data_IF_955662721559
#
_entry.id   IF_955662721559
#
_cell.length_a   1.000
_cell.length_b   1.000
_cell.length_c   1.000
_cell.angle_alpha   90.00
_cell.angle_beta   90.00
_cell.angle_gamma   90.00
#
_symmetry.space_group_name_H-M   'P 1'
#
loop_
_entity.id
_entity.type
_entity.pdbx_description
1 polymer ?
#
# COMPACT_ATOMS: atom_id res chain seq x y z
N UNK A 1 26.04 -55.55 -63.02
CA UNK A 1 26.24 -56.40 -62.00
C UNK A 1 26.74 -56.00 -60.28
N UNK A 2 25.74 -55.91 -59.81
CA UNK A 2 26.04 -56.57 -58.79
C UNK A 2 27.15 -56.33 -57.90
N UNK A 3 27.32 -55.94 -56.67
CA UNK A 3 26.33 -56.30 -55.23
C UNK A 3 26.92 -54.84 -54.05
N UNK A 4 25.64 -55.08 -54.11
CA UNK A 4 25.16 -55.35 -52.22
C UNK A 4 26.25 -55.40 -51.11
N UNK A 5 26.02 -54.87 -49.85
CA UNK A 5 24.94 -54.96 -48.92
C UNK A 5 24.99 -54.07 -47.54
N UNK A 6 24.17 -53.75 -46.84
CA UNK A 6 23.77 -52.84 -46.28
C UNK A 6 24.10 -52.66 -44.57
N UNK A 7 23.95 -51.11 -43.94
CA UNK A 7 23.32 -51.52 -42.57
C UNK A 7 22.58 -50.17 -42.32
N UNK A 8 21.40 -50.62 -41.72
CA UNK A 8 20.42 -50.05 -40.61
C UNK A 8 20.71 -48.83 -40.07
N UNK A 9 19.03 -47.65 -39.93
CA UNK A 9 18.62 -47.00 -39.77
C UNK A 9 18.14 -47.23 -38.51
N UNK A 10 19.21 -46.63 -37.39
CA UNK A 10 18.28 -47.07 -35.95
C UNK A 10 18.33 -45.15 -35.32
N UNK A 11 16.73 -44.87 -35.59
CA UNK A 11 17.10 -43.66 -34.55
C UNK A 11 16.72 -43.65 -33.09
N UNK A 12 17.98 -42.81 -32.42
CA UNK A 12 18.24 -42.62 -31.08
C UNK A 12 17.63 -41.37 -30.54
N UNK A 13 16.37 -41.07 -29.72
CA UNK A 13 16.26 -40.21 -29.13
C UNK A 13 16.86 -39.67 -27.93
N UNK A 14 17.57 -38.27 -28.39
CA UNK A 14 18.75 -37.91 -27.09
C UNK A 14 17.86 -36.90 -26.34
N UNK A 15 17.97 -37.15 -24.99
CA UNK A 15 16.98 -35.99 -24.16
C UNK A 15 18.11 -34.88 -24.04
N UNK A 16 17.12 -33.94 -23.88
CA UNK A 16 17.21 -32.44 -24.19
C UNK A 16 17.15 -32.57 -21.92
N UNK A 17 18.63 -32.13 -21.89
CA UNK A 17 18.89 -31.80 -20.43
C UNK A 17 19.14 -30.74 -20.35
N UNK A 18 17.78 -30.00 -19.60
CA UNK A 18 17.49 -28.50 -19.58
C UNK A 18 19.15 -28.62 -18.70
N UNK A 19 20.00 -27.84 -19.55
CA UNK A 19 20.65 -27.04 -18.68
C UNK A 19 20.47 -26.25 -18.05
N UNK A 20 20.32 -26.00 -16.72
CA UNK A 20 20.01 -24.55 -16.23
C UNK A 20 20.33 -23.68 -15.55
N UNK A 21 21.09 -22.92 -16.54
CA UNK A 21 21.27 -21.64 -16.37
C UNK A 21 21.53 -20.97 -14.99
N UNK A 22 22.22 -21.30 -14.20
CA UNK A 22 22.58 -20.69 -12.84
C UNK A 22 22.60 -19.16 -13.04
N UNK A 23 21.31 -18.55 -12.93
CA UNK A 23 21.06 -17.05 -12.95
C UNK A 23 22.33 -16.84 -11.70
N UNK A 24 23.50 -16.17 -11.53
CA UNK A 24 24.50 -15.43 -11.15
C UNK A 24 23.89 -14.71 -10.86
N UNK A 25 22.54 -14.69 -9.46
CA UNK A 25 21.99 -13.21 -8.55
C UNK A 25 23.57 -12.39 -8.81
N UNK A 26 23.42 -11.35 -9.35
CA UNK A 26 24.29 -10.34 -9.07
C UNK A 26 24.02 -9.67 -8.08
N UNK A 27 25.10 -9.19 -7.39
CA UNK A 27 24.90 -8.46 -5.93
C UNK A 27 24.48 -7.23 -6.29
N UNK A 28 23.67 -6.71 -7.05
CA UNK A 28 22.95 -5.57 -7.24
C UNK A 28 21.21 -6.68 -6.38
N UNK A 29 21.68 -6.39 -5.40
CA UNK A 29 20.18 -7.28 -4.80
C UNK A 29 20.26 -7.49 -2.96
N UNK A 30 21.56 -7.23 -2.47
CA UNK A 30 21.21 -7.65 -1.02
C UNK A 30 20.93 -6.42 -0.27
N UNK A 31 19.99 -5.72 0.25
CA UNK A 31 19.70 -4.64 1.23
C UNK A 31 21.29 -4.41 1.39
N UNK A 32 20.83 -2.80 1.30
CA UNK A 32 22.09 -1.55 1.59
C UNK A 32 22.60 -2.27 2.74
N UNK A 33 23.96 -2.33 3.65
CA UNK A 33 24.92 -1.63 5.02
C UNK A 33 23.74 -1.41 6.29
N UNK A 34 23.65 -2.04 7.16
CA UNK A 34 22.76 -1.90 7.84
C UNK A 34 22.42 -0.17 8.59
N UNK A 35 21.02 0.05 8.06
CA UNK A 35 20.54 1.82 7.74
C UNK A 35 19.92 1.87 8.89
N UNK A 36 20.56 2.94 9.51
CA UNK A 36 20.49 3.62 10.70
C UNK A 36 18.65 3.98 10.38
N UNK A 37 17.60 4.08 10.56
CA UNK A 37 16.60 5.24 10.09
C UNK A 37 16.88 6.17 10.94
N UNK A 38 16.69 7.69 9.90
CA UNK A 38 17.08 8.92 10.45
C UNK A 38 15.20 9.54 10.36
N UNK A 39 14.76 8.73 10.82
CA UNK A 39 13.26 9.21 10.54
C UNK A 39 12.45 10.05 12.43
N UNK A 40 11.68 10.45 11.85
CA UNK A 40 11.04 11.04 13.32
C UNK A 40 10.31 9.47 14.16
N UNK A 41 10.62 9.37 15.54
CA UNK A 41 9.98 8.41 15.78
C UNK A 41 8.72 7.71 15.55
N UNK A 42 7.89 8.07 15.06
CA UNK A 42 6.34 7.60 15.03
C UNK A 42 6.22 6.64 13.54
N UNK A 43 7.10 7.48 12.76
CA UNK A 43 7.42 6.80 11.32
C UNK A 43 8.55 6.03 11.39
N UNK A 44 9.48 5.32 12.68
CA UNK A 44 10.42 4.43 12.55
C UNK A 44 10.26 2.98 12.36
N UNK A 45 8.55 2.80 12.76
CA UNK A 45 8.37 1.10 13.06
C UNK A 45 8.73 0.43 14.69
N UNK A 46 8.95 1.56 15.78
CA UNK A 46 9.17 1.17 17.27
C UNK A 46 8.25 0.47 17.48
N UNK A 47 8.58 -0.89 18.06
CA UNK A 47 7.58 -1.59 19.11
C UNK A 47 8.07 -0.69 20.48
N UNK A 48 7.28 -0.66 21.42
CA UNK A 48 7.70 -0.50 22.88
C UNK A 48 7.34 -1.64 23.69
N UNK A 49 8.16 -2.39 24.97
CA UNK A 49 7.66 -2.97 25.85
C UNK A 49 7.18 -2.60 26.97
N UNK A 50 6.19 -2.38 27.71
CA UNK A 50 6.22 -1.78 28.75
C UNK A 50 6.87 -2.56 30.04
N UNK A 51 6.68 -2.32 30.91
CA UNK A 51 7.56 -3.45 32.53
C UNK A 51 6.29 -4.83 32.71
N UNK A 52 5.21 -4.67 32.28
CA UNK A 52 4.10 -5.84 32.03
C UNK A 52 3.99 -6.64 31.49
N UNK A 53 5.14 -6.78 30.26
CA UNK A 53 5.66 -7.12 28.74
C UNK A 53 4.63 -7.06 27.60
N UNK A 54 3.11 -6.16 27.47
CA UNK A 54 3.13 -5.71 26.33
C UNK A 54 3.36 -4.84 25.94
N UNK A 55 3.11 -4.79 24.29
CA UNK A 55 4.17 -4.64 23.41
C UNK A 55 3.03 -3.67 22.56
N UNK A 56 3.29 -2.55 22.15
CA UNK A 56 2.82 -1.29 21.65
C UNK A 56 3.71 -0.97 20.53
N UNK A 57 2.99 -0.38 19.16
CA UNK A 57 3.64 0.14 17.98
C UNK A 57 4.00 1.77 18.77
N UNK A 58 4.76 2.37 18.21
CA UNK A 58 5.18 3.86 18.31
C UNK A 58 4.44 4.67 17.11
N UNK A 59 3.72 5.24 17.21
CA UNK A 59 2.56 5.64 16.00
C UNK A 59 2.36 7.16 16.05
N UNK A 60 1.81 7.73 14.93
CA UNK A 60 1.03 8.90 15.15
C UNK A 60 0.46 8.85 15.74
N UNK A 61 -0.07 10.19 16.45
CA UNK A 61 -1.46 10.21 17.44
C UNK A 61 -3.08 9.39 16.31
N UNK A 62 -3.75 8.85 17.20
CA UNK A 62 -4.85 8.34 16.53
C UNK A 62 -4.59 7.29 15.40
N UNK A 63 -3.54 6.63 15.20
CA UNK A 63 -3.09 5.40 14.61
C UNK A 63 -3.55 4.31 15.43
N UNK A 64 -3.51 2.84 15.18
CA UNK A 64 -3.53 1.90 15.75
C UNK A 64 -2.01 1.34 16.42
N UNK A 65 -1.95 1.38 17.41
CA UNK A 65 -0.64 1.03 18.56
C UNK A 65 -0.58 -0.61 18.75
N UNK A 66 -1.30 -1.41 18.23
CA UNK A 66 -1.69 -2.76 18.57
C UNK A 66 0.03 -3.41 18.11
N UNK A 67 0.04 -4.80 18.47
CA UNK A 67 1.63 -5.31 17.81
C UNK A 67 1.09 -6.62 16.87
N UNK A 68 1.74 -6.53 15.45
CA UNK A 68 1.31 -7.48 14.57
C UNK A 68 2.21 -8.24 14.35
N UNK A 69 3.50 -8.02 15.44
CA UNK A 69 4.70 -9.38 15.26
C UNK A 69 4.46 -10.49 15.04
N UNK A 70 3.14 -11.19 15.01
CA UNK A 70 2.42 -12.31 14.31
C UNK A 70 2.36 -12.66 13.04
N UNK A 71 2.43 -11.42 12.28
CA UNK A 71 2.42 -11.05 11.05
C UNK A 71 3.03 -10.94 10.09
N UNK A 72 3.37 -11.20 8.57
CA UNK A 72 4.57 -11.13 7.73
C UNK A 72 4.09 -9.56 7.92
N UNK A 73 5.19 -8.85 6.79
CA UNK A 73 5.28 -7.32 6.87
C UNK A 73 5.67 -7.34 5.44
N UNK A 74 6.74 -5.96 4.87
CA UNK A 74 6.96 -5.91 3.49
C UNK A 74 8.63 -6.11 4.10
N UNK A 75 9.07 -6.33 5.08
CA UNK A 75 10.65 -6.30 5.03
C UNK A 75 11.03 -7.46 4.37
N UNK A 76 11.93 -7.37 3.60
CA UNK A 76 13.47 -8.08 2.43
C UNK A 76 12.99 -9.42 3.32
N UNK A 77 14.03 -8.77 4.52
CA UNK A 77 14.32 -9.91 5.67
C UNK A 77 13.26 -11.11 6.47
N UNK A 78 12.26 -10.41 5.91
CA UNK A 78 10.43 -11.02 6.78
C UNK A 78 10.51 -12.70 6.28
N UNK A 79 10.86 -13.69 6.72
CA UNK A 79 10.44 -14.42 6.51
C UNK A 79 9.27 -15.55 6.85
N UNK A 80 8.47 -14.50 7.34
CA UNK A 80 7.39 -14.86 8.18
C UNK A 80 6.35 -15.67 6.86
N UNK A 81 5.75 -16.76 6.86
CA UNK A 81 4.72 -16.85 6.01
C UNK A 81 3.37 -15.80 6.02
N UNK A 82 2.57 -16.51 4.72
CA UNK A 82 1.15 -15.32 4.85
C UNK A 82 0.39 -16.49 5.70
N UNK A 83 -0.85 -15.80 6.47
CA UNK A 83 -1.60 -16.86 7.04
C UNK A 83 -1.62 -18.31 6.38
N UNK A 84 -1.42 -18.90 7.32
CA UNK A 84 -1.58 -21.10 6.26
C UNK A 84 -3.23 -20.99 5.79
N UNK A 85 -3.08 -21.95 4.76
CA UNK A 85 -3.97 -22.32 4.74
C UNK A 85 -4.58 -22.66 5.83
N UNK A 86 -6.34 -22.46 6.39
CA UNK A 86 -6.92 -23.19 7.33
C UNK A 86 -7.97 -23.68 6.92
N UNK A 87 -8.54 -24.74 8.00
CA UNK A 87 -9.68 -25.26 7.95
C UNK A 87 -10.22 -25.41 9.65
N UNK A 88 -11.58 -25.29 10.17
CA UNK A 88 -12.13 -25.96 11.65
C UNK A 88 -13.48 -26.24 11.04
N UNK A 89 -13.87 -27.47 11.90
CA UNK A 89 -15.03 -27.81 11.87
C UNK A 89 -16.13 -26.75 11.77
N UNK A 90 -17.32 -26.77 11.40
CA UNK A 90 -18.23 -25.79 11.93
C UNK A 90 -18.83 -26.19 13.07
N UNK A 91 -18.71 -25.03 14.33
CA UNK A 91 -19.33 -25.91 15.18
C UNK A 91 -20.92 -26.17 15.45
N UNK A 92 -21.42 -27.29 16.30
CA UNK A 92 -22.93 -27.24 16.54
C UNK A 92 -23.25 -26.20 17.16
N UNK A 93 -23.30 -25.14 17.10
CA UNK A 93 -24.47 -24.63 17.68
C UNK A 93 -25.63 -23.72 16.71
N UNK A 94 -26.58 -23.71 17.41
CA UNK A 94 -27.60 -22.84 16.97
C UNK A 94 -27.27 -21.42 16.50
N UNK A 95 -27.50 -21.12 15.19
CA UNK A 95 -27.05 -19.61 14.56
C UNK A 95 -27.56 -18.74 15.15
N UNK A 96 -27.48 -17.49 15.33
CA UNK A 96 -28.30 -16.39 15.72
C UNK A 96 -27.86 -15.67 14.60
N UNK A 97 -29.06 -15.31 13.43
CA UNK A 97 -29.06 -14.03 12.80
C UNK A 97 -28.99 -12.44 13.46
N UNK A 98 -29.45 -12.10 14.41
CA UNK A 98 -29.33 -11.10 14.73
C UNK A 98 -27.96 -10.54 15.11
N UNK A 99 -27.38 -11.58 15.97
CA UNK A 99 -25.69 -11.46 15.92
C UNK A 99 -25.08 -11.79 15.25
N UNK A 100 -25.20 -12.62 14.22
CA UNK A 100 -24.85 -12.53 12.88
C UNK A 100 -24.64 -11.20 12.23
N UNK A 101 -25.89 -10.53 12.04
CA UNK A 101 -26.11 -9.04 11.45
C UNK A 101 -25.39 -7.82 12.36
N UNK A 102 -25.12 -8.15 13.51
CA UNK A 102 -23.95 -7.16 14.62
C UNK A 102 -23.03 -7.28 14.31
N UNK A 103 -22.25 -8.77 13.86
CA UNK A 103 -21.24 -8.81 13.40
C UNK A 103 -20.61 -8.29 12.11
N UNK A 104 -21.54 -8.69 11.07
CA UNK A 104 -21.27 -8.26 9.99
C UNK A 104 -21.38 -6.76 9.59
N UNK A 105 -21.66 -5.87 10.65
CA UNK A 105 -22.11 -4.86 10.50
C UNK A 105 -20.89 -3.87 11.39
N UNK A 106 -20.18 -4.47 12.67
CA UNK A 106 -19.28 -4.46 12.99
C UNK A 106 -17.95 -4.00 12.29
N UNK A 107 -17.49 -2.25 12.46
CA UNK A 107 -16.55 -1.81 11.68
C UNK A 107 -14.76 -2.38 12.47
N UNK A 108 -15.25 -2.87 13.83
CA UNK A 108 -13.95 -3.29 14.53
C UNK A 108 -13.60 -4.74 14.40
N UNK A 109 -14.58 -5.65 14.13
CA UNK A 109 -14.72 -7.17 13.73
C UNK A 109 -15.04 -7.74 12.54
N UNK A 110 -15.91 -7.80 12.34
CA UNK A 110 -16.42 -7.82 10.92
C UNK A 110 -17.17 -6.38 9.91
N UNK A 111 -15.76 -5.89 9.36
CA UNK A 111 -16.47 -4.36 8.25
C UNK A 111 -17.08 -5.11 6.95
N UNK A 112 -17.94 -6.40 6.67
CA UNK A 112 -18.31 -6.69 5.71
C UNK A 112 -19.40 -5.88 4.69
N UNK A 113 -20.13 -4.99 5.70
CA UNK A 113 -20.47 -3.93 4.82
C UNK A 113 -19.33 -2.64 4.14
N UNK A 114 -18.19 -3.07 4.32
CA UNK A 114 -17.75 -2.18 3.28
C UNK A 114 -17.15 -2.91 1.79
N UNK A 115 -17.33 -4.57 2.05
CA UNK A 115 -16.96 -5.00 0.93
C UNK A 115 -18.30 -5.28 0.27
N UNK A 116 -19.31 -5.72 0.73
CA UNK A 116 -20.37 -6.46 0.65
C UNK A 116 -21.77 -5.43 0.81
N UNK A 117 -22.82 -5.74 0.25
CA UNK A 117 -23.96 -4.89 0.34
C UNK A 117 -25.32 -6.23 0.84
N UNK A 118 -26.28 -5.77 1.55
CA UNK A 118 -26.87 -7.28 1.95
C UNK A 118 -28.31 -6.32 2.34
N UNK A 119 -29.85 -6.86 3.06
CA UNK A 119 -30.69 -6.61 3.03
C UNK A 119 -30.71 -5.12 4.41
N UNK A 120 -31.44 -4.13 4.01
CA UNK A 120 -31.33 -3.21 5.56
C UNK A 120 -30.55 -1.68 5.09
N UNK A 121 -31.36 -0.80 5.90
CA UNK A 121 -31.45 0.85 5.77
C UNK A 121 -30.32 1.46 6.58
N UNK A 122 -29.64 0.72 7.18
CA UNK A 122 -28.52 0.74 8.56
C UNK A 122 -26.97 0.51 7.87
N UNK A 123 -27.14 -0.20 6.60
CA UNK A 123 -25.99 -0.49 5.85
C UNK A 123 -25.55 0.73 4.74
N UNK A 124 -24.60 1.40 6.17
CA UNK A 124 -24.20 3.10 5.58
C UNK A 124 -22.65 3.29 5.87
N UNK A 125 -22.04 3.44 5.41
CA UNK A 125 -21.62 3.59 4.02
C UNK A 125 -21.63 2.18 3.40
N UNK A 126 -21.97 1.52 2.57
CA UNK A 126 -22.27 0.45 1.71
C UNK A 126 -20.89 0.41 0.61
N UNK A 127 -20.11 -0.60 -0.05
CA UNK A 127 -19.38 -0.97 -0.42
C UNK A 127 -19.53 -1.73 -1.66
N UNK A 128 -19.23 -1.80 -2.56
CA UNK A 128 -19.36 -2.76 -3.55
C UNK A 128 -17.80 -3.40 -3.98
N UNK A 129 -16.77 -3.45 -3.18
CA UNK A 129 -15.53 -4.66 -3.89
C UNK A 129 -15.97 -5.93 -3.51
N UNK A 130 -17.15 -6.37 -2.94
CA UNK A 130 -17.30 -7.59 -2.63
C UNK A 130 -18.66 -7.71 -3.37
N UNK A 131 -19.24 -9.04 -3.79
CA UNK A 131 -20.84 -9.24 -4.24
C UNK A 131 -21.56 -8.96 -4.00
N UNK A 132 -22.49 -8.72 -4.29
CA UNK A 132 -24.28 -8.19 -3.52
C UNK A 132 -24.34 -9.56 -2.52
N UNK A 133 -24.86 -10.00 -1.45
CA UNK A 133 -25.39 -10.67 -0.84
C UNK A 133 -26.49 -11.18 -0.34
N UNK A 134 -27.28 -9.88 -0.84
CA UNK A 134 -29.06 -9.44 -0.32
C UNK A 134 -29.74 -11.04 -0.83
N UNK A 135 -29.31 -11.69 -1.49
CA UNK A 135 -30.02 -12.71 -2.08
C UNK A 135 -29.45 -14.24 -1.99
N UNK A 136 -28.43 -14.14 -0.88
CA UNK A 136 -27.52 -15.06 -0.69
C UNK A 136 -28.42 -16.49 -0.20
N UNK A 137 -29.05 -16.14 0.39
CA UNK A 137 -29.62 -17.27 1.03
C UNK A 137 -31.12 -18.24 0.41
N UNK A 138 -31.12 -17.38 -0.81
CA UNK A 138 -31.79 -18.12 -1.82
C UNK A 138 -31.24 -19.27 -2.77
N UNK A 139 -29.95 -18.77 -2.75
CA UNK A 139 -28.66 -20.06 -3.03
C UNK A 139 -28.22 -21.44 -2.21
N UNK A 140 -29.19 -21.50 -1.19
CA UNK A 140 -29.60 -22.68 -0.68
C UNK A 140 -28.13 -23.82 -0.38
N UNK A 141 -27.37 -22.89 0.04
CA UNK A 141 -26.11 -23.32 -0.23
C UNK A 141 -25.48 -23.81 1.28
N UNK A 142 -24.75 -25.25 1.13
CA UNK A 142 -24.59 -25.77 2.44
C UNK A 142 -24.04 -24.63 3.64
N UNK A 143 -24.68 -24.92 4.94
CA UNK A 143 -24.28 -24.01 5.88
C UNK A 143 -22.60 -24.00 6.05
N UNK A 144 -22.02 -24.98 6.28
CA UNK A 144 -20.74 -25.48 6.14
C UNK A 144 -19.74 -25.13 4.88
N UNK A 145 -20.28 -25.05 3.62
CA UNK A 145 -19.60 -24.66 2.64
C UNK A 145 -20.16 -22.77 2.71
N UNK A 146 -20.55 -22.28 3.27
CA UNK A 146 -20.88 -20.83 4.02
C UNK A 146 -19.82 -20.24 4.99
N UNK A 147 -19.83 -20.91 5.94
CA UNK A 147 -18.49 -21.45 6.92
C UNK A 147 -17.32 -21.44 6.47
N UNK A 148 -16.91 -22.19 5.83
CA UNK A 148 -15.51 -22.66 5.21
C UNK A 148 -15.37 -21.19 4.19
N UNK A 149 -16.10 -20.89 3.30
CA UNK A 149 -15.81 -19.76 2.79
C UNK A 149 -15.47 -18.11 3.55
N UNK A 150 -16.06 -17.98 4.64
CA UNK A 150 -16.28 -16.98 5.68
C UNK A 150 -14.80 -17.13 6.45
N UNK A 151 -14.70 -18.80 7.18
CA UNK A 151 -13.09 -19.08 7.81
C UNK A 151 -12.20 -18.80 6.71
N UNK A 152 -11.86 -19.65 5.78
CA UNK A 152 -10.99 -19.02 5.07
C UNK A 152 -11.04 -19.52 3.20
N UNK A 153 -11.77 -18.59 2.47
CA UNK A 153 -12.12 -17.95 1.50
C UNK A 153 -10.97 -18.53 0.06
N UNK A 154 -9.63 -19.04 0.79
CA UNK A 154 -8.64 -19.17 -0.10
C UNK A 154 -8.82 -20.77 -0.68
N UNK A 155 -9.60 -21.33 0.28
CA UNK A 155 -9.40 -22.55 -0.01
C UNK A 155 -10.65 -22.91 -1.61
N UNK A 156 -11.83 -22.09 -1.53
CA UNK A 156 -12.36 -22.25 -2.65
C UNK A 156 -11.98 -21.27 -3.46
N UNK A 157 -11.14 -20.64 -3.47
CA UNK A 157 -10.67 -18.90 -4.40
C UNK A 157 -9.57 -18.80 -3.98
N UNK A 158 -8.37 -19.50 -4.39
CA UNK A 158 -6.89 -19.33 -4.30
C UNK A 158 -6.72 -17.80 -4.33
N UNK A 159 -7.06 -16.85 -5.15
CA UNK A 159 -6.76 -15.42 -5.22
C UNK A 159 -7.91 -14.44 -4.65
N UNK A 160 -8.63 -15.20 -3.46
CA UNK A 160 -9.65 -14.10 -2.81
C UNK A 160 -9.44 -12.97 -2.18
N UNK A 161 -9.87 -11.86 -2.06
CA UNK A 161 -9.79 -10.98 -1.86
C UNK A 161 -10.68 -10.71 -0.54
N UNK A 162 -11.49 -11.38 -0.33
CA UNK A 162 -11.59 -11.26 1.28
C UNK A 162 -10.92 -12.40 2.19
N UNK A 163 -10.74 -11.46 3.20
CA UNK A 163 -9.82 -11.54 4.31
C UNK A 163 -10.01 -13.25 5.13
N UNK A 164 -9.26 -14.10 5.52
CA UNK A 164 -9.29 -15.35 5.74
C UNK A 164 -9.88 -15.08 7.21
N UNK A 165 -11.19 -14.84 7.46
CA UNK A 165 -11.10 -14.18 9.18
C UNK A 165 -10.82 -15.22 10.11
N UNK A 166 -11.51 -16.31 9.91
CA UNK A 166 -10.86 -17.17 10.74
C UNK A 166 -9.85 -17.81 11.03
N UNK A 167 -8.90 -18.13 9.87
CA UNK A 167 -7.39 -18.58 10.02
C UNK A 167 -6.62 -16.91 10.11
N UNK A 168 -7.02 -16.55 9.89
CA UNK A 168 -6.20 -15.14 10.86
C UNK A 168 -6.68 -14.74 12.30
N UNK A 169 -7.55 -15.60 12.80
CA UNK A 169 -8.35 -15.38 14.30
C UNK A 169 -8.26 -14.13 14.66
N UNK A 170 -9.28 -13.25 13.14
CA UNK A 170 -10.50 -11.86 13.01
C UNK A 170 -11.86 -12.29 13.88
N UNK A 171 -12.43 -13.69 13.90
CA UNK A 171 -13.26 -14.03 14.39
C UNK A 171 -13.09 -15.80 14.86
N UNK A 172 -14.03 -15.60 15.69
CA UNK A 172 -14.21 -16.95 16.48
C UNK A 172 -15.12 -18.30 15.90
N UNK A 173 -15.02 -19.40 15.56
CA UNK A 173 -15.72 -20.05 14.58
C UNK A 173 -17.20 -19.99 14.96
N UNK A 174 -17.31 -19.65 16.25
CA UNK A 174 -18.74 -19.70 16.73
C UNK A 174 -19.77 -18.35 15.77
N UNK A 175 -19.00 -16.88 16.21
CA UNK A 175 -18.77 -15.79 15.65
C UNK A 175 -19.69 -15.95 13.94
N UNK A 176 -18.01 -17.17 13.62
CA UNK A 176 -18.80 -17.15 12.14
C UNK A 176 -20.17 -18.12 11.68
N UNK A 177 -20.41 -18.94 12.49
CA UNK A 177 -22.20 -19.53 12.50
C UNK A 177 -23.03 -18.96 12.51
N UNK A 178 -23.09 -17.34 13.81
CA UNK A 178 -23.86 -16.51 13.35
C UNK A 178 -24.01 -16.02 12.03
N UNK A 179 -23.00 -15.33 11.48
CA UNK A 179 -22.90 -14.62 9.92
C UNK A 179 -23.83 -15.88 9.42
N UNK A 180 -23.26 -16.75 9.08
CA UNK A 180 -23.82 -17.96 8.20
C UNK A 180 -25.25 -17.87 8.37
N UNK A 181 -25.70 -18.08 9.86
CA UNK A 181 -27.75 -17.65 9.69
C UNK A 181 -27.90 -16.53 9.70
N UNK A 182 -27.19 -15.38 9.40
CA UNK A 182 -28.05 -14.09 8.92
C UNK A 182 -27.43 -14.57 7.70
N UNK A 183 -26.51 -14.99 6.78
CA UNK A 183 -26.18 -14.41 5.01
C UNK A 183 -27.41 -15.73 4.78
N UNK A 184 -28.09 -16.77 5.36
CA UNK A 184 -29.47 -17.90 5.35
C UNK A 184 -30.58 -17.01 4.83
N UNK A 185 -30.56 -15.72 6.10
CA UNK A 185 -31.79 -14.73 5.49
C UNK A 185 -31.85 -13.66 4.73
N UNK A 186 -30.93 -13.86 4.19
CA UNK A 186 -30.76 -12.65 2.56
C UNK A 186 -31.51 -13.36 1.40
N UNK A 187 -32.83 -13.44 1.39
CA UNK A 187 -33.73 -14.05 0.66
C UNK A 187 -34.48 -12.99 -0.37
N UNK A 188 -34.00 -11.89 -0.87
CA UNK A 188 -34.61 -10.95 -1.72
C UNK A 188 -33.65 -9.84 -2.11
N UNK A 189 -33.65 -9.15 -3.59
CA UNK A 189 -33.05 -8.77 -3.92
C UNK A 189 -33.19 -6.96 -2.98
N UNK A 190 -32.22 -6.34 -3.28
CA UNK A 190 -32.27 -5.03 -2.54
C UNK A 190 -33.80 -4.67 -3.07
N UNK A 191 -34.27 -3.59 -2.56
CA UNK A 191 -35.19 -2.73 -3.53
C UNK A 191 -34.34 -1.71 -3.96
N UNK A 192 -34.40 -0.74 -5.22
CA UNK A 192 -33.31 -0.08 -5.84
C UNK A 192 -33.13 1.45 -4.87
N UNK A 193 -31.93 1.66 -4.49
CA UNK A 193 -32.00 2.28 -3.53
C UNK A 193 -31.98 3.44 -4.36
N UNK A 194 -32.91 4.86 -3.19
CA UNK A 194 -33.58 5.66 -4.33
C UNK A 194 -32.30 6.86 -4.03
N UNK A 195 -31.55 7.16 -2.71
CA UNK A 195 -30.71 7.85 -2.74
C UNK A 195 -29.33 7.35 -3.22
N UNK A 196 -28.80 8.29 -4.35
CA UNK A 196 -27.82 8.44 -4.98
C UNK A 196 -26.31 8.13 -4.30
N UNK A 197 -26.75 8.56 -3.51
CA UNK A 197 -25.21 8.37 -2.49
C UNK A 197 -25.33 7.34 -1.83
N UNK A 198 -26.10 6.79 -1.70
CA UNK A 198 -26.44 5.07 -0.67
C UNK A 198 -25.26 4.36 -1.43
N UNK A 199 -26.20 3.89 -3.06
CA UNK A 199 -25.44 2.79 -3.70
C UNK A 199 -24.53 3.52 -3.85
N UNK A 200 -23.27 2.64 -3.69
CA UNK A 200 -22.04 2.48 -4.35
C UNK A 200 -22.01 1.95 -6.03
N UNK A 201 -22.80 1.74 -6.43
CA UNK A 201 -23.04 2.23 -8.22
C UNK A 201 -23.29 3.36 -8.44
N UNK A 202 -23.76 4.04 -8.13
CA UNK A 202 -24.33 5.59 -8.58
C UNK A 202 -23.60 6.71 -7.63
N UNK A 203 -23.35 6.27 -6.55
CA UNK A 203 -22.50 7.56 -5.52
C UNK A 203 -21.91 7.74 -6.35
N UNK A 204 -21.78 9.50 -6.13
CA UNK A 204 -20.73 10.51 -6.94
C UNK A 204 -19.19 9.91 -6.54
N UNK A 205 -18.73 9.86 -7.97
CA UNK A 205 -16.86 9.77 -7.58
C UNK A 205 -16.58 11.05 -6.95
N UNK A 206 -15.67 11.51 -6.11
CA UNK A 206 -14.80 12.72 -5.49
C UNK A 206 -14.37 13.23 -6.56
N UNK A 207 -14.69 14.49 -6.83
CA UNK A 207 -14.26 15.55 -7.99
C UNK A 207 -12.69 15.73 -7.42
N UNK A 208 -12.47 15.36 -6.81
CA UNK A 208 -10.99 15.75 -6.11
C UNK A 208 -11.39 17.39 -5.68
N UNK A 209 -10.60 18.42 -5.48
CA UNK A 209 -10.44 19.59 -4.46
C UNK A 209 -10.38 20.62 -5.80
N UNK A 210 -10.19 20.71 -6.54
CA UNK A 210 -10.07 21.22 -7.35
C UNK A 210 -8.69 21.83 -8.32
N UNK A 211 -8.32 22.86 -8.35
CA UNK A 211 -6.81 23.06 -8.91
C UNK A 211 -5.69 22.99 -7.63
N UNK A 212 -4.73 21.59 -7.69
CA UNK A 212 -3.95 21.41 -5.96
C UNK A 212 -2.94 22.69 -6.25
N UNK A 213 -2.77 23.34 -6.39
CA UNK A 213 -1.73 24.41 -7.24
C UNK A 213 -2.59 26.10 -6.60
N UNK A 214 -3.72 26.13 -6.14
CA UNK A 214 -4.19 27.34 -5.80
C UNK A 214 -3.84 27.40 -4.36
N UNK A 215 -3.06 28.18 -3.95
CA UNK A 215 -2.99 28.93 -2.49
C UNK A 215 -4.27 28.80 -1.49
N UNK A 216 -5.68 29.64 -2.27
CA UNK A 216 -6.97 29.47 -1.57
C UNK A 216 -7.10 27.91 -1.04
N UNK A 217 -6.77 27.02 -1.79
CA UNK A 217 -7.54 25.80 -1.83
C UNK A 217 -6.63 25.13 -1.14
N UNK A 218 -5.17 24.99 -1.41
CA UNK A 218 -4.19 24.04 -0.89
C UNK A 218 -3.38 24.50 -0.01
N UNK A 219 -3.65 24.54 1.81
CA UNK A 219 -2.74 25.42 2.73
C UNK A 219 -1.45 24.74 2.81
N UNK A 220 -0.80 23.60 1.89
CA UNK A 220 0.52 22.64 1.85
C UNK A 220 1.21 23.76 1.10
N UNK A 221 0.38 24.74 -0.05
CA UNK A 221 1.57 25.74 -0.77
C UNK A 221 1.99 26.69 0.19
N UNK A 222 1.43 27.19 0.75
CA UNK A 222 2.11 28.60 2.28
C UNK A 222 3.27 27.51 3.15
N UNK A 223 3.31 26.12 3.05
CA UNK A 223 4.12 25.55 4.08
C UNK A 223 5.26 25.40 3.22
N UNK A 224 5.49 24.91 2.22
CA UNK A 224 6.38 25.16 1.06
C UNK A 224 7.16 26.15 0.51
N UNK A 225 6.25 27.41 0.58
CA UNK A 225 6.87 28.63 0.38
C UNK A 225 7.44 29.07 1.27
N UNK A 226 7.22 28.99 2.65
CA UNK A 226 7.80 28.99 4.11
C UNK A 226 9.31 28.28 4.31
N UNK A 227 9.49 27.04 3.57
CA UNK A 227 10.68 26.44 3.38
C UNK A 227 11.70 27.20 2.98
N UNK A 228 11.69 28.76 1.98
CA UNK A 228 12.59 29.24 1.38
C UNK A 228 13.64 29.56 2.75
N UNK A 229 12.72 30.34 3.82
CA UNK A 229 13.50 30.36 5.22
C UNK A 229 14.64 29.06 5.42
N UNK A 230 14.41 28.19 5.31
CA UNK A 230 14.79 26.91 5.38
C UNK A 230 16.13 26.93 4.63
N UNK A 231 15.53 26.75 3.53
CA UNK A 231 16.90 26.75 2.67
C UNK A 231 17.49 27.33 2.20
N UNK A 232 17.39 28.89 3.13
CA UNK A 232 18.31 29.88 3.33
C UNK A 232 19.12 30.36 4.71
N UNK A 233 18.78 28.91 5.39
CA UNK A 233 19.43 29.01 7.51
C UNK A 233 20.52 28.46 7.03
N UNK A 234 21.47 29.21 7.99
CA UNK A 234 22.93 28.01 8.20
C UNK A 234 22.50 27.15 8.99
N UNK A 235 22.89 26.03 8.80
CA UNK A 235 23.07 25.16 9.91
C UNK A 235 24.31 25.37 11.03
N UNK A 236 24.44 24.45 12.22
CA UNK A 236 25.81 24.31 12.84
C UNK A 236 27.11 24.04 12.19
N UNK A 237 27.11 23.80 10.92
CA UNK A 237 27.91 23.68 9.82
C UNK A 237 28.39 25.04 9.08
N UNK A 238 28.01 26.20 9.43
CA UNK A 238 28.23 27.36 8.80
C UNK A 238 27.89 27.26 7.33
N UNK A 239 26.67 26.68 6.81
CA UNK A 239 26.26 27.09 5.24
C UNK A 239 24.74 26.56 5.38
N UNK A 240 24.05 26.83 4.71
CA UNK A 240 22.91 26.60 3.82
C UNK A 240 22.59 26.20 2.74
N UNK A 241 21.55 25.53 2.31
CA UNK A 241 21.32 24.83 1.21
C UNK A 241 21.58 26.00 0.05
N UNK A 242 21.44 27.09 0.01
CA UNK A 242 21.71 28.49 -0.37
C UNK A 242 23.24 28.48 -1.33
N UNK A 243 24.08 28.27 -0.01
CA UNK A 243 25.83 28.31 -0.59
C UNK A 243 25.79 27.59 -1.35
N UNK A 244 25.30 26.32 -1.55
CA UNK A 244 25.87 25.91 -2.99
C UNK A 244 24.77 25.36 -3.82
N UNK A 245 23.66 25.52 -3.63
CA UNK A 245 22.78 25.58 -4.71
C UNK A 245 22.17 26.97 -4.96
N UNK A 246 22.84 27.82 -5.74
CA UNK A 246 22.49 29.20 -6.00
C UNK A 246 21.17 29.27 -6.94
N UNK A 247 20.68 30.58 -7.41
CA UNK A 247 19.35 30.85 -7.80
C UNK A 247 18.25 30.15 -6.94
N UNK A 248 18.18 30.35 -5.57
CA UNK A 248 17.07 29.24 -4.74
C UNK A 248 16.58 28.23 -4.91
N UNK A 249 15.69 28.02 -4.28
CA UNK A 249 15.09 26.44 -4.19
C UNK A 249 14.87 25.95 -5.81
N UNK A 250 13.51 26.94 -6.20
CA UNK A 250 13.23 26.92 -7.56
C UNK A 250 13.70 27.04 -8.46
N UNK A 251 15.12 27.32 -8.53
CA UNK A 251 15.74 27.91 -9.68
C UNK A 251 16.88 26.69 -9.80
N UNK A 252 17.46 26.43 -8.44
CA UNK A 252 18.48 25.46 -8.14
C UNK A 252 17.92 24.20 -8.59
N UNK A 253 16.55 23.69 -8.28
CA UNK A 253 16.02 22.92 -8.21
C UNK A 253 14.87 22.13 -9.35
N UNK A 254 15.23 23.04 -10.19
CA UNK A 254 14.38 23.10 -11.38
C UNK A 254 14.73 21.61 -12.17
N UNK A 255 13.54 20.27 -12.48
CA UNK A 255 13.83 19.51 -12.99
C UNK A 255 14.43 18.46 -12.02
N UNK A 256 14.65 18.49 -10.81
CA UNK A 256 15.35 17.39 -10.31
C UNK A 256 14.53 16.41 -9.81
N UNK A 257 13.33 16.62 -9.35
CA UNK A 257 12.59 16.51 -8.76
C UNK A 257 11.68 14.75 -9.75
N UNK A 258 12.03 15.24 -11.07
CA UNK A 258 11.20 14.20 -12.10
C UNK A 258 11.67 13.16 -12.15
N UNK A 259 13.21 13.03 -11.71
CA UNK A 259 13.73 11.77 -12.25
C UNK A 259 13.91 10.96 -10.47
N UNK A 260 12.95 11.37 -9.44
CA UNK A 260 13.35 10.40 -8.14
C UNK A 260 11.86 9.56 -8.02
N UNK A 261 11.71 8.50 -6.66
CA UNK A 261 12.61 7.66 -6.89
C UNK A 261 14.16 7.60 -7.87
N UNK A 262 15.38 7.60 -7.00
CA UNK A 262 16.29 6.63 -7.97
C UNK A 262 17.61 6.35 -6.72
N UNK A 263 18.19 5.33 -7.58
CA UNK A 263 19.39 5.16 -6.56
C UNK A 263 20.49 6.11 -6.82
N UNK A 264 21.03 6.00 -5.15
CA UNK A 264 22.13 7.42 -4.33
C UNK A 264 23.47 6.66 -4.58
N UNK A 265 24.28 6.78 -5.39
CA UNK A 265 25.11 5.78 -5.29
C UNK A 265 26.19 5.85 -3.93
N UNK A 266 26.28 6.95 -3.53
CA UNK A 266 26.98 7.00 -2.34
C UNK A 266 26.42 6.71 -0.72
N UNK A 267 24.91 5.72 -1.01
CA UNK A 267 24.16 5.24 0.08
C UNK A 267 24.39 4.38 -0.80
N UNK A 268 24.04 3.55 -2.14
CA UNK A 268 23.91 2.19 -2.51
C UNK A 268 22.75 1.60 -2.00
N UNK A 269 21.33 2.58 -2.25
CA UNK A 269 20.35 2.36 -2.19
C UNK A 269 19.00 3.66 -3.19
N UNK A 270 18.06 2.94 -3.44
CA UNK A 270 17.17 3.59 -3.99
C UNK A 270 16.61 4.75 -2.72
N UNK A 271 16.40 6.26 -3.24
CA UNK A 271 15.79 7.41 -2.37
C UNK A 271 15.09 7.94 -2.72
N UNK A 272 13.78 8.52 -2.08
CA UNK A 272 12.99 9.78 -2.56
C UNK A 272 13.97 10.88 -1.97
N UNK A 273 13.23 11.77 -2.33
CA UNK A 273 13.76 13.25 -2.51
C UNK A 273 13.98 13.28 -0.56
N UNK A 274 12.97 13.22 -0.24
CA UNK A 274 12.75 12.90 1.40
C UNK A 274 13.63 12.28 2.12
N UNK A 275 14.23 11.09 1.66
CA UNK A 275 15.30 10.27 2.31
C UNK A 275 17.03 10.76 2.24
N UNK A 276 16.60 11.36 1.10
CA UNK A 276 17.99 12.19 0.61
C UNK A 276 18.22 13.66 1.61
N UNK A 277 17.57 14.16 2.03
CA UNK A 277 17.07 15.52 2.39
C UNK A 277 17.45 14.62 4.22
N UNK A 278 17.25 13.34 4.25
CA UNK A 278 17.49 12.48 5.77
C UNK A 278 19.13 13.20 6.48
N UNK A 279 19.91 12.54 5.00
CA UNK A 279 21.18 12.52 4.89
C UNK A 279 22.13 13.86 4.91
N UNK A 280 21.69 14.19 3.16
CA UNK A 280 22.30 15.54 3.51
C UNK A 280 22.32 16.42 3.84
N UNK A 281 20.78 16.80 4.60
CA UNK A 281 21.07 18.32 5.39
C UNK A 281 22.36 18.17 6.46
N UNK A 282 22.16 17.22 7.09
CA UNK A 282 22.71 16.90 8.48
C UNK A 282 24.74 16.29 8.13
N UNK A 283 24.99 16.36 7.10
CA UNK A 283 25.93 16.05 6.21
C UNK A 283 27.01 17.60 6.09
N UNK A 284 26.04 18.11 5.65
CA UNK A 284 26.31 19.27 4.60
C UNK A 284 26.13 20.59 5.66
N UNK A 285 25.22 20.80 5.84
CA UNK A 285 25.00 22.18 6.67
C UNK A 285 24.63 21.85 8.20
N UNK A 286 24.89 20.30 8.71
CA UNK A 286 24.75 19.85 10.19
C UNK A 286 23.40 20.57 10.77
N UNK A 287 21.99 20.81 9.23
CA UNK A 287 21.11 20.50 10.09
C UNK A 287 20.08 19.45 10.07
N UNK A 288 19.47 18.98 11.45
CA UNK A 288 19.02 17.92 11.05
C UNK A 288 17.65 17.79 10.56
N UNK A 289 17.07 17.10 9.17
CA UNK A 289 15.52 16.62 8.78
C UNK A 289 15.15 15.41 8.68
N UNK A 290 15.15 15.04 9.73
CA UNK A 290 14.29 13.64 9.68
C UNK A 290 13.29 13.54 9.07
N UNK A 291 13.50 12.04 8.50
CA UNK A 291 12.09 11.89 7.78
C UNK A 291 10.66 11.90 8.23
N UNK A 292 10.02 12.13 7.60
CA UNK A 292 8.75 12.68 7.94
C UNK A 292 8.33 13.47 9.25
N UNK A 293 9.66 14.29 9.30
CA UNK A 293 9.55 15.69 9.94
C UNK A 293 9.04 17.31 9.30
N UNK A 294 9.08 18.09 9.86
CA UNK A 294 7.92 18.90 9.34
C UNK A 294 8.71 19.66 8.34
N UNK A 295 10.04 20.26 8.66
CA UNK A 295 10.82 21.03 7.64
C UNK A 295 11.70 19.97 6.40
N UNK A 296 11.66 19.05 6.60
CA UNK A 296 11.93 18.03 6.27
C UNK A 296 10.93 17.69 4.60
N UNK A 297 9.32 17.83 5.05
CA UNK A 297 8.55 17.56 4.40
C UNK A 297 8.29 18.81 3.35
N UNK A 298 8.57 20.31 4.71
CA UNK A 298 7.90 21.31 3.99
C UNK A 298 9.21 21.62 2.50
N UNK A 299 10.17 21.24 3.10
CA UNK A 299 11.34 21.35 1.83
C UNK A 299 11.01 20.77 0.44
N UNK A 300 11.01 19.28 0.74
CA UNK A 300 10.78 18.70 -0.19
C UNK A 300 9.91 19.11 -0.90
N UNK A 301 8.49 19.39 -0.55
CA UNK A 301 7.73 19.78 -1.25
C UNK A 301 8.22 21.01 -1.76
N UNK A 302 8.78 21.84 -1.29
CA UNK A 302 9.61 23.05 -2.39
C UNK A 302 10.63 23.08 -3.32
N UNK A 303 11.23 21.86 -2.71
CA UNK A 303 12.35 20.93 -3.96
C UNK A 303 11.19 20.47 -5.09
N UNK A 304 10.24 19.94 -4.82
CA UNK A 304 9.22 19.60 -6.04
C UNK A 304 8.76 20.09 -6.81
N UNK A 305 8.31 21.57 -6.82
CA UNK A 305 7.61 22.61 -7.12
C UNK A 305 8.35 23.04 -7.97
N UNK A 306 9.67 23.08 -7.95
CA UNK A 306 10.62 23.27 -8.89
C UNK A 306 10.17 22.36 -10.19
N UNK A 307 9.50 21.84 -10.12
CA UNK A 307 9.93 20.83 -11.44
C UNK A 307 8.16 20.42 -11.65
N UNK A 308 7.31 21.55 -11.45
CA UNK A 308 5.93 21.23 -11.56
C UNK A 308 5.68 21.76 -13.03
N UNK A 309 4.54 20.80 -13.61
CA UNK A 309 4.35 20.98 -15.23
C UNK A 309 5.41 19.91 -15.83
N UNK A 310 6.77 19.91 -15.56
CA UNK A 310 7.37 18.89 -16.41
C UNK A 310 7.05 17.39 -16.33
N UNK A 311 7.59 16.58 -17.09
CA UNK A 311 6.64 15.07 -16.84
C UNK A 311 8.05 14.91 -16.25
N UNK A 312 7.33 13.70 -15.51
CA UNK A 312 8.11 12.56 -14.27
C UNK A 312 8.75 11.52 -15.16
N UNK A 313 10.03 11.20 -15.15
CA UNK A 313 11.22 10.81 -15.97
C UNK A 313 12.61 10.18 -15.45
N UNK A 314 11.78 9.19 -14.62
CA UNK A 314 12.36 7.62 -14.19
C UNK A 314 13.41 6.97 -14.85
N UNK A 315 15.11 7.18 -14.25
CA UNK A 315 15.81 6.05 -15.16
C UNK A 315 15.47 4.57 -15.04
N UNK A 316 14.42 3.94 -15.62
CA UNK A 316 14.48 2.59 -15.40
C UNK A 316 15.52 1.74 -16.11
N UNK A 317 16.11 2.55 -16.66
CA UNK A 317 17.04 1.49 -17.62
C UNK A 317 18.35 1.03 -17.05
N UNK A 318 18.61 2.28 -15.94
CA UNK A 318 19.26 1.84 -14.93
C UNK A 318 19.58 0.65 -14.12
N UNK A 319 20.48 -0.20 -14.19
CA UNK A 319 20.83 -1.66 -13.53
C UNK A 319 19.83 -1.62 -12.20
N UNK A 320 20.53 -0.69 -11.57
CA UNK A 320 20.14 -0.57 -9.95
C UNK A 320 18.47 0.14 -10.01
N UNK A 321 17.96 1.05 -10.75
CA UNK A 321 16.73 1.20 -10.72
C UNK A 321 16.13 0.02 -11.24
N UNK A 322 15.83 -0.62 -12.44
CA UNK A 322 15.54 -1.28 -12.88
C UNK A 322 15.06 -3.04 -12.08
N UNK A 323 16.66 -3.23 -11.00
CA UNK A 323 16.61 -4.20 -9.80
C UNK A 323 15.36 -3.27 -8.77
N UNK A 324 15.72 -2.75 -8.81
CA UNK A 324 14.32 -1.83 -7.13
C UNK A 324 13.63 -1.86 -7.88
N UNK A 325 13.00 -1.49 -9.23
CA UNK A 325 11.41 -1.45 -9.92
C UNK A 325 10.83 -2.66 -9.66
N UNK A 326 11.49 -3.71 -9.81
CA UNK A 326 11.08 -5.43 -9.78
C UNK A 326 11.18 -5.48 -8.14
N UNK A 327 11.74 -5.55 -7.63
CA UNK A 327 11.30 -5.69 -5.87
C UNK A 327 10.47 -4.72 -5.43
N UNK A 328 10.41 -3.36 -5.49
CA UNK A 328 8.89 -2.62 -5.49
C UNK A 328 7.94 -3.36 -5.95
N UNK A 329 7.96 -3.66 -7.27
CA UNK A 329 7.25 -4.62 -7.87
C UNK A 329 6.03 -5.73 -7.20
N UNK A 330 7.22 -6.95 -6.78
CA UNK A 330 7.15 -7.80 -5.84
C UNK A 330 6.27 -7.40 -4.03
N UNK A 331 7.03 -6.34 -4.04
CA UNK A 331 6.53 -5.93 -2.73
C UNK A 331 5.01 -5.42 -3.20
N UNK A 332 4.57 -4.57 -4.28
CA UNK A 332 2.77 -4.19 -4.42
C UNK A 332 1.83 -5.38 -4.54
N UNK A 333 2.48 -7.07 -4.84
CA UNK A 333 2.02 -8.23 -5.14
C UNK A 333 2.03 -8.85 -3.89
N UNK A 334 3.11 -8.61 -2.73
CA UNK A 334 3.01 -9.34 -1.78
C UNK A 334 1.92 -9.43 -0.84
N UNK A 335 1.18 -10.34 -0.39
CA UNK A 335 0.22 -10.26 1.04
C UNK A 335 0.82 -10.32 2.62
N UNK A 336 0.82 -9.33 3.10
CA UNK A 336 0.89 -8.91 4.34
C UNK A 336 0.12 -8.84 5.72
N UNK A 337 0.43 -8.45 6.63
CA UNK A 337 -0.33 -8.62 7.83
C UNK A 337 -1.59 -9.55 8.18
N UNK A 338 -2.60 -9.83 9.26
CA UNK A 338 -3.56 -9.94 9.26
C UNK A 338 -4.38 -10.47 8.90
N UNK A 339 -4.87 -9.40 8.00
CA UNK A 339 -6.19 -9.99 6.91
C UNK A 339 -5.38 -9.96 5.12
N UNK A 340 -4.39 -10.24 5.30
CA UNK A 340 -3.64 -10.96 4.20
C UNK A 340 -4.00 -10.65 2.56
N UNK A 341 -3.51 -9.13 2.95
CA UNK A 341 -3.87 -8.44 1.55
C UNK A 341 -2.31 -8.00 1.22
N UNK A 342 -2.44 -7.33 -0.37
CA UNK A 342 -1.44 -6.97 -1.02
C UNK A 342 -2.18 -5.82 -1.37
N UNK A 343 -1.34 -4.58 -2.30
CA UNK A 343 -1.73 -3.23 -2.29
C UNK A 343 -2.25 -3.68 -3.75
N UNK A 344 -2.33 -4.50 -4.51
CA UNK A 344 -2.71 -4.32 -5.87
C UNK A 344 -4.13 -5.40 -5.71
N UNK A 345 -4.50 -6.09 -4.35
CA UNK A 345 -5.83 -6.40 -4.25
C UNK A 345 -6.79 -5.30 -4.53
N UNK A 346 -6.78 -4.17 -3.62
CA UNK A 346 -7.51 -2.49 -4.03
C UNK A 346 -7.23 -1.91 -4.86
N UNK A 347 -5.78 -1.93 -5.27
CA UNK A 347 -5.88 -0.58 -6.26
C UNK A 347 -5.35 -0.76 -7.52
N UNK A 348 -5.65 -2.12 -8.11
CA UNK A 348 -5.59 -2.16 -9.69
C UNK A 348 -7.11 -2.94 -9.95
N UNK A 349 -7.51 -2.99 -11.17
CA UNK A 349 -8.93 -3.45 -11.77
C UNK A 349 -8.45 -5.12 -12.35
N UNK A 350 -7.48 -5.28 -12.90
CA UNK A 350 -7.61 -6.69 -13.17
C UNK A 350 -8.36 -7.33 -12.48
N UNK A 351 -8.81 -8.66 -12.96
CA UNK A 351 -9.85 -9.92 -12.00
C UNK A 351 -10.08 -9.77 -10.93
N UNK A 352 -11.35 -8.33 -11.22
CA UNK A 352 -12.37 -8.14 -10.12
C UNK A 352 -11.37 -7.21 -9.08
N UNK A 353 -10.54 -7.08 -8.80
CA UNK A 353 -10.28 -6.19 -7.58
C UNK A 353 -10.69 -4.73 -7.44
N UNK A 354 -10.14 -4.47 -6.09
CA UNK A 354 -11.26 -3.29 -5.99
C UNK A 354 -11.43 -1.68 -6.61
N UNK A 355 -10.14 -1.52 -7.01
CA UNK A 355 -9.71 -0.04 -7.45
C UNK A 355 -11.12 0.34 -8.71
N UNK A 356 -11.40 1.46 -8.36
CA UNK A 356 -12.00 2.19 -9.05
C UNK A 356 -13.99 1.63 -8.33
N UNK A 357 -13.95 0.87 -7.39
CA UNK A 357 -14.46 0.61 -6.58
C UNK A 357 -14.90 1.16 -5.18
N UNK A 358 -15.95 1.33 -4.25
CA UNK A 358 -15.81 1.70 -2.86
C UNK A 358 -15.80 0.78 -2.04
N UNK A 359 -14.96 0.91 -1.02
CA UNK A 359 -14.89 -0.01 0.18
C UNK A 359 -15.49 1.02 1.06
N UNK A 360 -16.52 0.30 1.73
CA UNK A 360 -17.31 1.72 2.39
C UNK A 360 -17.77 2.82 1.46
N UNK A 361 -17.84 3.42 2.41
CA UNK A 361 -17.65 5.35 1.81
C UNK A 361 -16.68 5.58 0.45
N UNK A 362 -15.26 5.02 0.65
CA UNK A 362 -14.45 5.56 0.27
C UNK A 362 -13.96 5.00 -1.08
N UNK A 363 -13.59 5.50 -2.31
CA UNK A 363 -13.31 5.20 -3.69
C UNK A 363 -12.13 4.53 -3.61
N UNK A 364 -11.64 3.82 -3.51
CA UNK A 364 -10.40 2.87 -4.17
C UNK A 364 -9.79 3.93 -5.36
N UNK A 365 -8.81 4.61 -5.21
CA UNK A 365 -7.45 4.58 -5.84
C UNK A 365 -7.20 3.94 -7.51
N UNK A 366 -7.01 3.94 -8.32
CA UNK A 366 -6.35 3.28 -9.13
C UNK A 366 -4.90 3.94 -9.67
N UNK A 367 -3.85 2.69 -9.32
CA UNK A 367 -2.58 2.98 -9.63
C UNK A 367 -2.46 3.37 -10.92
N UNK A 368 -2.93 2.42 -11.94
CA UNK A 368 -2.86 2.48 -13.50
C UNK A 368 -2.86 3.88 -13.64
N UNK A 369 -4.11 4.54 -12.89
CA UNK A 369 -4.05 5.94 -13.54
C UNK A 369 -3.33 7.06 -13.24
N UNK A 370 -2.08 6.82 -12.41
CA UNK A 370 -1.01 7.56 -11.93
C UNK A 370 -1.37 7.84 -10.31
N UNK A 371 -0.33 8.05 -9.29
CA UNK A 371 -0.34 8.25 -8.05
C UNK A 371 0.44 9.04 -7.21
N UNK A 372 2.02 9.11 -7.29
CA UNK A 372 2.80 9.60 -6.77
C UNK A 372 3.38 11.26 -7.10
N UNK A 373 2.91 11.45 -8.55
CA UNK A 373 3.22 12.89 -8.97
C UNK A 373 2.83 13.80 -8.36
N UNK A 374 1.99 13.82 -7.43
CA UNK A 374 1.18 15.03 -6.74
C UNK A 374 1.48 14.91 -4.93
N UNK A 375 2.63 14.15 -4.90
CA UNK A 375 3.59 13.67 -3.27
C UNK A 375 4.52 14.54 -2.96
N UNK A 376 4.90 15.30 -1.97
CA UNK A 376 3.67 15.38 -0.70
C UNK A 376 2.38 15.92 -0.75
N UNK A 377 1.31 15.34 0.00
CA UNK A 377 -0.09 16.32 -0.23
C UNK A 377 -0.64 16.23 1.08
N UNK A 378 -1.48 17.73 0.74
CA UNK A 378 -2.12 18.29 1.82
C UNK A 378 -3.42 16.78 2.01
N UNK A 379 -3.21 16.20 3.37
CA UNK A 379 -4.51 15.42 3.86
C UNK A 379 -5.71 16.36 4.42
N UNK A 380 -6.81 16.52 3.95
CA UNK A 380 -7.93 17.43 4.63
C UNK A 380 -8.42 16.70 5.58
N UNK A 381 -8.85 15.28 5.80
CA UNK A 381 -8.79 14.60 6.88
C UNK A 381 -7.97 14.68 8.27
N UNK A 382 -7.03 15.32 8.18
CA UNK A 382 -6.23 15.44 8.86
C UNK A 382 -5.15 16.32 9.15
N UNK A 383 -5.73 17.57 8.51
CA UNK A 383 -4.74 18.56 8.43
C UNK A 383 -3.37 18.88 8.31
N UNK A 384 -2.77 18.30 7.36
CA UNK A 384 -1.02 18.20 8.12
C UNK A 384 -0.77 17.33 6.25
N UNK A 385 0.52 17.38 6.46
CA UNK A 385 1.26 17.59 4.72
C UNK A 385 1.20 15.44 5.11
N UNK A 386 1.29 14.83 4.26
CA UNK A 386 1.66 13.80 4.13
C UNK A 386 2.62 13.25 2.95
N UNK A 387 3.52 12.70 2.89
CA UNK A 387 4.53 12.00 1.60
C UNK A 387 4.00 10.36 1.65
N UNK A 388 4.55 9.80 0.40
CA UNK A 388 4.20 8.53 0.07
C UNK A 388 4.81 7.62 0.97
N UNK A 389 5.92 7.67 1.82
CA UNK A 389 6.20 7.13 3.31
C UNK A 389 4.90 6.64 4.09
N UNK A 390 4.05 8.28 4.58
CA UNK A 390 3.20 8.29 5.80
C UNK A 390 2.14 7.22 5.05
N UNK A 391 1.90 7.85 4.21
CA UNK A 391 0.32 7.26 2.89
C UNK A 391 0.57 5.91 3.21
N UNK A 392 2.01 4.76 2.49
CA UNK A 392 1.92 3.84 2.62
C UNK A 392 2.17 3.01 4.36
N UNK A 393 2.74 3.85 4.90
CA UNK A 393 2.51 3.26 6.43
C UNK A 393 0.99 3.16 6.89
N UNK A 394 0.32 4.23 6.09
CA UNK A 394 -1.32 4.57 6.99
C UNK A 394 -2.18 3.03 5.83
N UNK A 395 -1.55 2.69 4.84
CA UNK A 395 -2.32 1.95 4.17
C UNK A 395 -2.45 0.51 4.92
N UNK A 396 -1.05 0.22 5.79
CA UNK A 396 -1.00 -0.90 6.78
C UNK A 396 -1.74 -1.09 7.82
N UNK A 397 -2.49 -0.07 8.38
CA UNK A 397 -3.42 0.05 9.40
C UNK A 397 -4.75 -1.02 9.35
N UNK A 398 -5.33 -0.88 8.31
CA UNK A 398 -6.74 -1.70 7.61
C UNK A 398 -6.00 -3.29 7.46
N UNK A 399 -4.63 -3.66 7.30
CA UNK A 399 -4.74 -5.07 7.18
C UNK A 399 -3.62 -5.79 8.16
N UNK A 400 -3.92 -4.97 9.51
CA UNK A 400 -3.18 -5.66 10.54
C UNK A 400 -1.56 -6.05 10.44
N UNK A 401 -0.86 -4.93 10.16
CA UNK A 401 0.37 -5.44 9.75
C UNK A 401 1.06 -3.95 10.33
N UNK A 402 2.58 -4.17 11.16
CA UNK A 402 3.20 -3.54 11.41
C UNK A 402 4.01 -2.82 10.08
N UNK A 403 4.51 -1.15 10.61
CA UNK A 403 4.88 -0.42 9.71
C UNK A 403 6.38 -0.88 9.64
N UNK A 404 7.04 -0.71 8.54
CA UNK A 404 7.97 -0.23 8.88
C UNK A 404 8.86 0.87 8.95
N UNK A 405 9.91 1.21 8.75
CA UNK A 405 10.61 2.96 8.99
C UNK A 405 10.39 3.80 7.93
N UNK A 406 10.23 4.82 7.96
CA UNK A 406 9.36 5.75 6.72
C UNK A 406 10.64 5.59 5.70
N UNK A 407 11.97 5.31 5.83
CA UNK A 407 12.91 5.17 5.07
C UNK A 407 13.70 4.20 4.68
N UNK A 408 12.79 3.13 4.90
CA UNK A 408 13.14 2.00 4.52
C UNK A 408 13.43 1.72 3.11
N UNK A 409 14.05 0.70 2.84
CA UNK A 409 14.54 0.83 1.50
C UNK A 409 13.72 -0.02 0.36
N UNK A 410 12.65 -0.82 1.18
CA UNK A 410 11.56 -1.63 0.58
C UNK A 410 10.04 -0.78 0.46
N UNK A 411 10.69 0.38 1.09
CA UNK A 411 9.44 1.51 0.74
C UNK A 411 9.94 2.76 -0.06
N UNK A 412 11.19 3.08 -0.42
CA UNK A 412 11.61 3.56 -1.92
C UNK A 412 11.67 2.89 -2.68
N UNK A 413 11.67 1.59 -2.74
CA UNK A 413 11.48 0.64 -4.03
C UNK A 413 10.48 0.32 -4.60
N UNK A 414 9.02 0.22 -3.59
CA UNK A 414 7.97 0.52 -3.90
C UNK A 414 7.52 2.30 -4.19
N UNK A 415 8.22 2.90 -4.27
CA UNK A 415 7.41 4.18 -4.25
C UNK A 415 7.85 4.21 -5.89
N UNK A 416 9.11 3.86 -6.23
CA UNK A 416 9.58 3.56 -7.54
C UNK A 416 9.00 2.82 -8.29
N UNK A 417 8.11 1.82 -7.92
CA UNK A 417 7.34 0.94 -8.71
C UNK A 417 5.78 1.78 -8.86
N UNK A 418 5.34 2.52 -8.00
CA UNK A 418 4.15 3.44 -7.90
C UNK A 418 4.12 4.70 -8.94
N UNK A 419 5.96 5.02 -8.84
CA UNK A 419 6.12 6.50 -9.92
C UNK A 419 6.08 5.98 -11.27
N UNK A 420 6.13 4.19 -11.47
CA UNK A 420 6.56 4.18 -12.69
C UNK A 420 5.27 3.98 -13.74
N UNK A 421 3.99 4.00 -12.75
CA UNK A 421 2.53 4.34 -13.74
C UNK A 421 2.70 6.03 -13.63
N UNK A 422 3.06 7.11 -13.43
CA UNK A 422 3.23 8.45 -13.15
C UNK A 422 4.37 8.57 -14.48
N UNK A 423 5.08 8.03 -15.21
CA UNK A 423 5.97 8.14 -16.26
C UNK A 423 5.32 8.83 -17.63
N UNK A 424 6.00 9.93 -17.60
CA UNK A 424 5.60 10.78 -18.36
C UNK A 424 4.76 11.84 -18.53
N UNK A 425 3.82 12.00 -17.10
CA UNK A 425 3.44 12.60 -16.73
C UNK A 425 3.62 14.00 -15.92
N UNK A 426 3.00 15.31 -16.27
CA UNK A 426 3.57 16.29 -15.77
C UNK A 426 3.55 16.42 -14.25
N UNK A 427 4.21 16.64 -13.28
CA UNK A 427 4.42 16.85 -12.01
C UNK A 427 3.19 17.76 -11.33
N UNK A 428 2.81 17.52 -10.30
CA UNK A 428 1.70 18.04 -9.46
C UNK A 428 1.72 18.64 -8.09
N UNK A 429 2.97 18.82 -7.51
CA UNK A 429 2.81 19.40 -6.10
C UNK A 429 3.13 20.47 -5.50
N UNK A 430 2.49 20.52 -4.26
CA UNK A 430 1.82 19.91 -3.25
C UNK A 430 0.40 19.39 -3.70
N UNK A 431 0.02 17.99 -3.75
CA UNK A 431 -1.33 17.57 -4.01
C UNK A 431 -2.39 17.83 -3.26
N UNK A 432 -3.52 18.13 -3.04
CA UNK A 432 -4.34 17.69 -2.22
C UNK A 432 -5.47 16.78 -2.09
N UNK A 433 -5.43 15.99 -0.92
CA UNK A 433 -6.49 14.76 -0.96
C UNK A 433 -7.04 14.63 0.73
N UNK A 434 -8.50 14.15 -0.01
CA UNK A 434 -9.55 14.16 1.77
C UNK A 434 -8.35 12.44 2.52
#
# INVERSE_FOLDING_TARGET
MLVAVPWIVAGALGAAGCAQSEITMSSAGLPPAPWVSGAVPEARGDIKTSPDGKKEAVRYRGWTIEDFSRFRTYAYDDLRPEVPLARAPMPAIPGDPEKGRRLFLDRNLGPCTGCHLVQGQDVWPAGNVGPDLSTYGDRKLPDEYTFDLIYDPRRVFPHSLMPPWGAAGLMTPADIVHIVAFLGTQKSPMPPEKDRERDPKTRARPVGFGDNLDPTNNPAILRAEGADELWSRKGPAGQACADCHAGGALGAMRGVATRYPQYVARYRRVMSLEDFLTVHSPETTGLPLPEEGADNLDLAMRIKMASNGMPVSLDVGRPENGAALERGKASFHKRVGQRGHACADCHTTENGRGADKFLGGRLLANVQKGLTRHFPTWRTSQADVWDMRKRMQWCMTPLGTNMLAADAVEYAELELYLASFDQGKPMSVPGIRH
#
